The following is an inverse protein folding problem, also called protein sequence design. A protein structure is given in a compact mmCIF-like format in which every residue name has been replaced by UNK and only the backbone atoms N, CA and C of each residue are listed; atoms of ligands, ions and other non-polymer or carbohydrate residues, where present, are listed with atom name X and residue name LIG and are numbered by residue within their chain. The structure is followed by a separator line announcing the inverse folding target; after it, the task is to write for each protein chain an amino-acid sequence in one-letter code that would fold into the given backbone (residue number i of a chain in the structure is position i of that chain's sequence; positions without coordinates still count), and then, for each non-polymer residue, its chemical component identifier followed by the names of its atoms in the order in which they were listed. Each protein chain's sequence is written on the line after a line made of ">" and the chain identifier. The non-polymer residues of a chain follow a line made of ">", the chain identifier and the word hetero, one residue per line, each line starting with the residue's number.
data_IF_843079644996
#
_entry.id   IF_843079644996
#
_cell.length_a   1.000
_cell.length_b   1.000
_cell.length_c   1.000
_cell.angle_alpha   90.00
_cell.angle_beta   90.00
_cell.angle_gamma   90.00
#
_symmetry.space_group_name_H-M   'P 1'
#
loop_
_entity.id
_entity.type
_entity.pdbx_description
1 polymer ?
#
# COMPACT_ATOMS: atom_id res chain seq x y z
N UNK A 1 15.41 15.87 -22.04
CA UNK A 1 14.55 15.82 -21.03
C UNK A 1 14.70 17.47 -20.37
N UNK A 2 12.99 18.06 -20.81
CA UNK A 2 12.77 19.49 -20.40
C UNK A 2 12.42 19.20 -18.85
N UNK A 3 13.13 20.15 -17.81
CA UNK A 3 12.83 19.97 -16.72
C UNK A 3 11.70 20.46 -16.13
N UNK A 4 10.56 20.02 -15.64
CA UNK A 4 9.62 20.39 -14.85
C UNK A 4 9.30 21.26 -14.23
N UNK A 5 8.85 22.41 -14.30
CA UNK A 5 8.20 23.16 -13.69
C UNK A 5 7.58 23.19 -12.11
N UNK A 6 8.83 23.49 -11.30
CA UNK A 6 8.79 22.84 -9.66
C UNK A 6 7.18 22.88 -9.38
N UNK A 7 6.82 21.81 -9.05
CA UNK A 7 5.72 21.21 -8.62
C UNK A 7 4.71 21.94 -7.13
N UNK A 8 3.60 23.12 -8.00
CA UNK A 8 3.08 23.70 -6.79
C UNK A 8 2.21 22.88 -6.49
N UNK A 9 2.40 22.51 -4.84
CA UNK A 9 1.63 21.49 -3.74
C UNK A 9 0.07 22.48 -4.00
N UNK A 10 -1.06 21.87 -4.85
CA UNK A 10 -2.47 21.95 -4.59
C UNK A 10 -2.87 21.06 -3.89
N UNK A 11 -3.74 21.97 -2.51
CA UNK A 11 -4.50 21.32 -1.78
C UNK A 11 -5.33 20.54 -2.51
N UNK A 12 -5.70 19.32 -2.28
CA UNK A 12 -6.71 18.64 -2.50
C UNK A 12 -7.70 18.48 -1.31
N UNK A 13 -9.37 19.01 -2.15
CA UNK A 13 -10.30 18.96 -1.26
C UNK A 13 -10.69 17.49 -1.04
N UNK A 14 -10.63 17.39 0.61
CA UNK A 14 -11.73 16.23 0.96
C UNK A 14 -13.23 16.42 1.58
N UNK A 15 -13.59 15.25 1.37
CA UNK A 15 -15.10 15.89 1.13
C UNK A 15 -14.74 15.14 2.65
N UNK A 16 -14.15 13.88 3.10
CA UNK A 16 -15.03 12.93 4.14
C UNK A 16 -13.56 12.10 4.47
N UNK A 17 -13.27 12.22 6.06
CA UNK A 17 -12.24 11.10 6.49
C UNK A 17 -13.34 10.26 7.11
N UNK A 18 -12.77 8.79 6.95
CA UNK A 18 -12.65 7.57 7.67
C UNK A 18 -11.56 7.09 8.17
N UNK A 19 -12.15 6.85 9.30
CA UNK A 19 -10.54 6.15 10.20
C UNK A 19 -10.70 4.92 10.48
N UNK A 20 -10.16 3.35 10.63
CA UNK A 20 -10.58 2.81 11.28
C UNK A 20 -10.80 3.06 13.00
N UNK A 21 -11.86 2.32 13.54
CA UNK A 21 -12.49 2.58 15.07
C UNK A 21 -11.47 2.27 15.68
N UNK A 22 -11.09 3.77 16.58
CA UNK A 22 -9.75 3.96 17.44
C UNK A 22 -10.59 2.97 18.49
N UNK A 23 -9.39 1.77 19.33
CA UNK A 23 -10.17 1.42 20.58
C UNK A 23 -10.61 2.31 21.61
N UNK A 24 -11.22 1.39 22.44
CA UNK A 24 -12.24 1.98 23.06
C UNK A 24 -11.21 2.27 24.40
N UNK A 25 -11.02 3.82 24.61
CA UNK A 25 -9.74 3.86 25.74
C UNK A 25 -8.68 4.26 25.21
N UNK A 26 -8.35 4.41 23.66
CA UNK A 26 -7.73 5.35 23.24
C UNK A 26 -7.14 6.96 23.69
N UNK A 27 -6.15 7.21 24.09
CA UNK A 27 -5.78 8.58 24.23
C UNK A 27 -5.28 9.21 23.01
N UNK A 28 -5.04 10.35 22.40
CA UNK A 28 -3.88 10.87 21.79
C UNK A 28 -2.74 11.26 22.06
N UNK A 29 -2.50 11.45 23.30
CA UNK A 29 -1.76 12.11 24.21
C UNK A 29 -0.80 10.92 24.38
N UNK A 30 -1.02 9.90 24.40
CA UNK A 30 -0.04 8.81 24.38
C UNK A 30 0.24 8.13 23.30
N UNK A 31 1.56 8.82 23.23
CA UNK A 31 2.03 8.13 21.55
C UNK A 31 2.17 7.23 21.38
N UNK A 32 2.19 6.33 22.46
CA UNK A 32 2.68 4.76 22.47
C UNK A 32 2.08 3.81 21.90
N UNK A 33 0.61 4.50 21.88
CA UNK A 33 -0.77 3.59 21.53
C UNK A 33 -0.87 3.70 20.12
N UNK A 34 -0.06 4.40 19.30
CA UNK A 34 -0.77 4.43 17.48
C UNK A 34 0.08 2.63 17.20
N UNK A 35 0.84 1.83 18.08
CA UNK A 35 1.29 0.99 18.39
C UNK A 35 0.01 -0.48 18.26
N UNK A 36 -0.96 -0.25 18.61
CA UNK A 36 -2.29 -0.79 19.84
C UNK A 36 -3.60 -0.25 18.48
N UNK A 37 -3.24 -0.01 17.43
CA UNK A 37 -4.29 0.32 16.20
C UNK A 37 -3.73 -0.81 15.28
N UNK A 38 -4.25 -2.20 15.17
CA UNK A 38 -3.77 -3.33 14.56
C UNK A 38 -4.02 -3.17 12.96
N UNK A 39 -4.90 -1.86 12.47
CA UNK A 39 -5.39 -2.37 11.13
C UNK A 39 -4.75 -0.58 10.20
N UNK A 40 -4.60 0.31 11.67
CA UNK A 40 -3.59 1.69 11.05
C UNK A 40 -4.40 1.76 9.47
N UNK A 41 -5.42 1.89 9.05
CA UNK A 41 -6.50 2.66 7.86
C UNK A 41 -7.24 3.65 7.75
N UNK A 42 -6.80 4.68 6.80
CA UNK A 42 -8.06 5.51 6.70
C UNK A 42 -8.32 5.74 5.11
N UNK A 43 -9.86 6.00 4.90
CA UNK A 43 -10.35 6.27 3.88
C UNK A 43 -10.92 7.63 4.10
N UNK A 44 -10.55 8.60 2.69
CA UNK A 44 -10.48 9.90 2.21
C UNK A 44 -11.27 9.97 1.03
N UNK A 45 -12.57 10.08 1.36
CA UNK A 45 -13.06 10.75 -0.17
C UNK A 45 -13.04 11.69 -0.74
N UNK A 46 -12.91 11.77 -1.94
CA UNK A 46 -12.32 12.81 -2.60
C UNK A 46 -13.71 13.84 -3.04
N UNK A 47 -13.56 14.66 -3.04
CA UNK A 47 -14.72 15.47 -4.06
C UNK A 47 -14.66 15.47 -5.88
N UNK A 48 -15.69 15.24 -6.43
CA UNK A 48 -15.96 14.70 -7.62
C UNK A 48 -15.34 15.65 -8.88
N UNK A 49 -14.59 17.16 -7.77
CA UNK A 49 -13.76 18.49 -8.87
C UNK A 49 -12.45 17.74 -8.62
N UNK A 50 -11.93 17.38 -7.62
CA UNK A 50 -10.58 17.02 -7.22
C UNK A 50 -10.03 15.33 -7.82
N UNK A 51 -11.41 14.71 -7.57
CA UNK A 51 -11.41 13.22 -8.91
C UNK A 51 -11.17 13.77 -10.06
N UNK A 52 -11.94 14.48 -10.36
CA UNK A 52 -12.02 14.99 -11.75
C UNK A 52 -10.31 15.99 -12.43
N UNK A 53 -9.58 16.36 -11.35
CA UNK A 53 -8.30 16.77 -11.74
C UNK A 53 -7.31 16.00 -11.65
N UNK A 54 -7.43 15.07 -11.24
CA UNK A 54 -6.43 13.82 -10.62
C UNK A 54 -6.41 12.68 -12.11
N UNK A 55 -8.02 12.48 -12.54
CA UNK A 55 -8.20 11.47 -13.24
C UNK A 55 -7.07 11.26 -14.51
N UNK A 56 -7.02 12.74 -15.65
CA UNK A 56 -5.45 12.72 -16.22
C UNK A 56 -4.35 12.23 -15.97
N UNK A 57 -4.03 12.27 -15.09
CA UNK A 57 -2.48 12.06 -14.64
C UNK A 57 -2.63 10.38 -14.25
N UNK A 58 -3.78 10.02 -13.42
CA UNK A 58 -3.85 8.77 -12.56
C UNK A 58 -4.85 7.92 -12.73
N UNK A 59 -4.68 6.82 -12.53
CA UNK A 59 -5.65 5.82 -12.88
C UNK A 59 -5.77 4.75 -11.34
N UNK A 60 -7.37 5.55 -11.15
CA UNK A 60 -7.85 4.69 -9.95
C UNK A 60 -8.29 2.75 -9.83
N UNK A 61 -7.47 2.42 -8.80
CA UNK A 61 -7.72 1.46 -8.83
C UNK A 61 -9.53 1.01 -8.78
N UNK A 62 -9.88 -0.16 -9.47
CA UNK A 62 -11.48 -0.36 -9.35
C UNK A 62 -11.72 -1.32 -8.27
N UNK A 63 -12.67 -1.17 -7.66
CA UNK A 63 -13.01 -2.46 -6.51
C UNK A 63 -13.13 -3.81 -7.22
N UNK A 64 -12.68 -4.40 -8.33
CA UNK A 64 -12.84 -5.45 -8.97
C UNK A 64 -11.17 -5.76 -9.00
N UNK A 65 -9.98 -4.43 -8.93
CA UNK A 65 -8.58 -4.92 -8.92
C UNK A 65 -8.00 -4.86 -7.26
N UNK A 66 -9.28 -4.72 -6.19
CA UNK A 66 -8.92 -4.86 -4.81
C UNK A 66 -9.26 -6.61 -4.46
N UNK A 67 -8.12 -7.26 -4.06
CA UNK A 67 -8.67 -8.93 -3.84
C UNK A 67 -8.74 -8.85 -2.05
N UNK A 68 -9.44 -9.31 -1.80
CA UNK A 68 -9.45 -9.30 -0.22
C UNK A 68 -9.08 -10.53 0.35
N UNK A 69 -8.53 -11.37 0.16
CA UNK A 69 -8.03 -12.31 0.43
C UNK A 69 -6.91 -12.79 0.10
N UNK A 70 -5.43 -12.49 0.66
CA UNK A 70 -4.27 -12.72 0.15
C UNK A 70 -3.51 -14.11 0.67
N UNK A 71 -4.53 -14.39 0.75
CA UNK A 71 -3.96 -16.12 1.39
C UNK A 71 -3.54 -16.91 0.03
N UNK A 72 -2.43 -16.49 -0.75
CA UNK A 72 -1.74 -17.41 -1.64
C UNK A 72 -0.68 -17.69 -1.30
N UNK A 73 -0.20 -18.21 -0.87
CA UNK A 73 1.46 -18.97 -0.17
C UNK A 73 2.26 -19.01 -0.97
N UNK A 74 2.19 -18.92 -2.31
CA UNK A 74 3.13 -19.34 -3.43
C UNK A 74 3.15 -18.02 -3.98
N UNK A 75 2.26 -16.54 -3.73
CA UNK A 75 2.16 -15.75 -4.60
C UNK A 75 3.27 -14.99 -4.63
N UNK A 76 3.45 -14.27 -5.47
CA UNK A 76 4.58 -13.05 -5.80
C UNK A 76 3.86 -11.66 -5.51
N UNK A 77 4.22 -10.90 -4.58
CA UNK A 77 4.29 -9.36 -4.25
C UNK A 77 4.86 -8.79 -4.57
N UNK A 78 4.41 -7.35 -5.14
CA UNK A 78 4.99 -6.27 -5.81
C UNK A 78 4.16 -5.02 -4.54
N UNK A 79 5.97 -4.30 -4.13
CA UNK A 79 5.56 -3.17 -3.29
C UNK A 79 6.29 -2.24 -4.32
N UNK A 80 5.14 -0.84 -3.90
CA UNK A 80 5.58 0.20 -4.78
C UNK A 80 5.53 1.38 -4.00
N UNK A 81 6.89 2.07 -3.59
CA UNK A 81 6.46 3.54 -3.20
C UNK A 81 8.12 4.00 -3.12
N UNK A 82 8.10 5.41 -1.76
CA UNK A 82 9.26 6.27 -1.87
C UNK A 82 9.51 6.62 -0.48
N UNK A 83 10.58 5.70 -0.54
CA UNK A 83 11.06 5.51 0.60
C UNK A 83 12.13 6.91 1.11
N UNK A 84 12.17 7.65 2.23
CA UNK A 84 12.75 8.94 2.43
C UNK A 84 14.04 8.86 2.26
N UNK A 85 14.94 7.11 1.81
CA UNK A 85 16.15 7.97 1.52
C UNK A 85 16.53 7.86 -0.10
N UNK A 86 15.81 7.85 -0.51
CA UNK A 86 15.91 8.19 -2.06
C UNK A 86 15.45 9.44 -2.03
N UNK A 87 15.40 10.37 -1.03
CA UNK A 87 14.48 11.73 -1.34
C UNK A 87 15.37 13.03 -1.27
N UNK A 88 15.62 14.20 -2.51
CA UNK A 88 16.54 14.67 -2.55
C UNK A 88 16.12 16.46 -2.08
N UNK A 89 16.41 16.92 -0.91
CA UNK A 89 16.28 18.03 -1.20
C UNK A 89 16.90 19.46 -1.71
N UNK A 90 16.47 19.50 -2.66
CA UNK A 90 17.20 21.50 -3.23
C UNK A 90 16.59 22.42 -2.14
N UNK A 91 17.28 22.92 -1.27
CA UNK A 91 16.79 23.63 -0.63
C UNK A 91 16.68 25.12 -1.23
N UNK A 92 17.52 25.68 -2.28
CA UNK A 92 18.22 26.70 -3.13
C UNK A 92 16.83 26.84 -4.24
N UNK A 93 16.34 25.35 -4.68
CA UNK A 93 15.58 25.79 -5.69
C UNK A 93 14.03 24.85 -5.72
N UNK A 94 13.98 25.23 -4.32
CA UNK A 94 12.70 24.78 -3.11
C UNK A 94 12.38 23.97 -3.48
N UNK A 95 12.89 22.74 -4.50
CA UNK A 95 12.13 21.53 -5.33
C UNK A 95 12.97 20.42 -4.19
N UNK A 96 11.74 19.21 -4.13
CA UNK A 96 11.97 18.14 -3.32
C UNK A 96 12.14 16.87 -4.94
N UNK A 97 12.82 16.22 -5.16
CA UNK A 97 12.68 14.91 -5.85
C UNK A 97 12.94 13.96 -4.82
N UNK A 98 12.14 13.00 -5.43
CA UNK A 98 12.19 11.64 -4.85
C UNK A 98 11.79 10.63 -6.14
N UNK A 99 12.78 9.48 -5.70
CA UNK A 99 12.89 8.20 -6.26
C UNK A 99 12.11 6.77 -6.20
N UNK A 100 11.31 6.53 -6.80
CA UNK A 100 10.30 4.96 -6.75
C UNK A 100 11.62 4.06 -6.53
N UNK A 101 10.73 3.50 -5.42
CA UNK A 101 11.67 2.38 -5.07
C UNK A 101 10.54 1.10 -5.77
N UNK A 102 10.66 0.22 -6.32
CA UNK A 102 9.85 -1.04 -7.06
C UNK A 102 10.13 -2.41 -6.50
N UNK A 103 10.10 -3.28 -5.98
CA UNK A 103 10.48 -4.43 -5.76
C UNK A 103 9.76 -5.92 -5.76
N UNK A 104 10.40 -6.91 -5.94
CA UNK A 104 9.59 -8.61 -5.70
C UNK A 104 9.61 -8.51 -4.53
N UNK A 105 8.47 -9.51 -3.76
CA UNK A 105 8.73 -10.27 -2.57
C UNK A 105 7.82 -11.18 -2.36
N UNK A 106 8.23 -11.90 -0.89
CA UNK A 106 6.74 -13.03 -0.73
C UNK A 106 7.23 -12.47 0.42
N UNK A 107 5.89 -13.92 0.94
CA UNK A 107 5.09 -13.96 2.27
C UNK A 107 6.22 -14.37 3.25
N UNK A 108 6.33 -13.25 4.66
CA UNK A 108 7.34 -13.65 5.79
C UNK A 108 6.99 -15.00 6.51
N UNK A 109 7.59 -15.93 6.48
CA UNK A 109 7.12 -17.02 6.70
C UNK A 109 7.97 -17.63 8.18
N UNK A 110 8.02 -16.29 8.91
CA UNK A 110 8.68 -16.27 9.99
C UNK A 110 8.14 -16.52 11.33
N UNK A 111 8.50 -15.98 12.39
CA UNK A 111 7.86 -15.89 13.81
C UNK A 111 6.80 -14.68 13.33
N UNK A 112 5.34 -14.97 13.52
CA UNK A 112 4.61 -13.62 13.34
C UNK A 112 4.23 -13.40 14.64
N UNK A 113 5.14 -12.11 14.88
CA UNK A 113 4.84 -11.14 16.33
C UNK A 113 3.45 -10.05 16.02
N UNK A 114 2.58 -10.87 14.61
CA UNK A 114 1.42 -9.99 14.33
C UNK A 114 0.18 -10.54 15.65
N UNK A 115 -0.62 -9.30 15.82
CA UNK A 115 -1.65 -9.65 17.06
C UNK A 115 -3.00 -10.32 16.17
N UNK A 116 -3.42 -9.87 14.79
CA UNK A 116 -3.95 -10.34 13.89
C UNK A 116 -3.88 -10.77 12.91
N UNK A 117 -3.32 -12.09 13.00
CA UNK A 117 -2.89 -12.91 11.27
C UNK A 117 -4.11 -13.22 10.64
N UNK A 118 -4.80 -12.38 10.48
CA UNK A 118 -6.14 -11.87 9.11
C UNK A 118 -6.06 -11.01 8.89
N UNK A 119 -5.86 -10.00 8.91
CA UNK A 119 -5.86 -8.45 9.01
C UNK A 119 -4.15 -8.31 8.77
N UNK A 120 -3.37 -9.03 8.69
CA UNK A 120 -1.98 -8.25 8.66
C UNK A 120 -1.21 -9.46 7.56
N UNK A 121 -0.51 -8.77 6.53
CA UNK A 121 0.26 -9.15 5.64
C UNK A 121 1.50 -8.63 5.84
N UNK A 122 2.41 -9.64 6.09
CA UNK A 122 3.58 -10.04 5.99
C UNK A 122 4.76 -9.74 5.16
N UNK A 123 5.72 -9.33 4.54
CA UNK A 123 6.67 -9.24 3.21
C UNK A 123 7.69 -9.48 3.81
N UNK A 124 8.66 -10.09 2.94
CA UNK A 124 10.19 -9.84 3.15
C UNK A 124 10.82 -8.74 2.74
N UNK A 125 11.19 -8.31 3.50
CA UNK A 125 12.35 -7.16 2.89
C UNK A 125 14.32 -7.59 3.14
N UNK A 126 14.69 -7.90 2.76
CA UNK A 126 15.82 -7.72 2.58
C UNK A 126 16.88 -6.94 2.17
N UNK A 127 17.53 -6.54 3.01
CA UNK A 127 18.57 -5.28 3.12
C UNK A 127 19.34 -5.99 1.09
N UNK A 128 19.82 -6.75 1.07
CA UNK A 128 20.04 -7.26 -0.58
C UNK A 128 19.42 -7.61 -1.32
N UNK A 129 19.00 -7.29 -2.45
CA UNK A 129 18.55 -7.78 -3.58
C UNK A 129 19.26 -7.99 -4.83
N UNK A 130 18.89 -8.74 -5.99
CA UNK A 130 18.93 -8.59 -7.10
C UNK A 130 18.58 -7.74 -8.18
N UNK A 131 19.41 -7.04 -8.70
CA UNK A 131 18.19 -6.13 -9.93
C UNK A 131 18.58 -6.74 -11.21
N UNK A 132 17.80 -6.58 -12.30
CA UNK A 132 17.41 -7.15 -13.32
C UNK A 132 17.94 -7.50 -13.90
N UNK A 133 19.71 -6.89 -13.97
CA UNK A 133 21.05 -7.63 -14.32
C UNK A 133 21.74 -8.84 -13.36
N UNK A 134 21.25 -9.01 -12.11
CA UNK A 134 21.53 -10.11 -11.70
C UNK A 134 22.20 -9.81 -10.87
N UNK A 135 23.07 -8.44 -10.71
CA UNK A 135 23.68 -7.90 -9.64
C UNK A 135 22.97 -7.58 -8.29
N UNK A 136 24.34 -8.06 -7.21
CA UNK A 136 23.10 -7.47 -5.79
C UNK A 136 23.21 -5.78 -5.73
N UNK A 137 22.16 -5.85 -5.26
CA UNK A 137 22.35 -3.97 -5.19
C UNK A 137 21.19 -3.86 -3.62
N UNK A 138 21.81 -2.93 -2.42
CA UNK A 138 21.09 -2.63 -1.47
C UNK A 138 19.86 -1.89 -1.56
N UNK A 139 18.60 -2.53 -0.71
CA UNK A 139 17.79 -1.72 -0.45
C UNK A 139 17.70 -0.78 -0.10
N UNK A 140 17.36 0.41 -0.46
CA UNK A 140 16.90 1.49 0.76
C UNK A 140 16.68 1.02 1.98
N UNK A 141 16.44 1.63 3.05
CA UNK A 141 15.42 1.86 4.54
C UNK A 141 14.12 1.81 3.92
N UNK A 142 13.04 1.32 4.47
CA UNK A 142 11.67 1.80 3.67
C UNK A 142 10.88 2.22 4.42
N UNK A 143 11.17 3.37 5.56
CA UNK A 143 10.83 4.41 5.82
C UNK A 143 10.71 5.61 5.06
N UNK A 144 9.24 5.78 5.37
CA UNK A 144 8.60 6.72 3.94
C UNK A 144 7.52 6.08 3.24
N UNK A 145 7.66 4.63 2.91
CA UNK A 145 6.64 3.77 2.46
C UNK A 145 5.48 3.71 2.71
N UNK A 146 5.23 4.19 4.31
CA UNK A 146 3.64 3.67 4.48
C UNK A 146 2.81 4.79 4.25
N UNK A 147 1.58 3.85 3.50
CA UNK A 147 0.52 3.79 2.69
C UNK A 147 0.72 3.49 1.09
N UNK A 148 1.65 2.87 1.07
CA UNK A 148 2.43 2.11 -0.04
C UNK A 148 1.28 0.86 -0.45
N UNK A 149 0.78 0.60 -1.74
CA UNK A 149 -0.23 -0.77 -1.70
C UNK A 149 0.89 -1.89 -2.03
N UNK A 150 0.24 -2.88 -1.49
CA UNK A 150 1.17 -4.10 -1.66
C UNK A 150 0.38 -5.09 -2.80
N UNK A 151 0.82 -5.28 -3.89
CA UNK A 151 -0.02 -6.20 -4.85
C UNK A 151 0.48 -7.48 -4.67
N UNK A 152 -0.35 -8.23 -5.29
CA UNK A 152 -0.27 -9.56 -5.82
C UNK A 152 -0.10 -9.53 -7.33
N UNK A 153 1.06 -10.11 -7.57
CA UNK A 153 1.31 -11.04 -9.31
C UNK A 153 0.39 -11.67 -9.05
N UNK A 154 0.59 -12.49 -10.51
CA UNK A 154 0.56 -13.85 -10.72
C UNK A 154 0.49 -14.86 -10.32
N UNK A 155 -0.35 -16.10 -9.48
CA UNK A 155 0.57 -17.15 -9.67
C UNK A 155 2.13 -17.81 -10.45
N UNK A 156 3.00 -17.95 -9.58
CA UNK A 156 3.78 -18.31 -10.51
C UNK A 156 4.37 -19.54 -10.51
N UNK A 157 2.99 -20.55 -10.38
CA UNK A 157 3.02 -21.92 -10.70
C UNK A 157 2.34 -21.48 -12.59
N UNK A 158 2.01 -20.33 -12.54
CA UNK A 158 1.36 -20.16 -14.32
C UNK A 158 2.54 -19.55 -14.90
N UNK A 159 2.65 -20.16 -16.11
CA UNK A 159 3.16 -19.74 -17.60
C UNK A 159 3.63 -18.37 -17.40
N UNK A 160 5.02 -17.66 -17.95
CA UNK A 160 4.89 -16.34 -18.09
C UNK A 160 3.88 -15.56 -19.41
N UNK A 161 3.66 -16.33 -19.96
CA UNK A 161 2.91 -16.12 -21.45
C UNK A 161 1.77 -15.74 -21.05
N UNK A 162 0.90 -16.00 -20.31
CA UNK A 162 -0.18 -16.24 -19.38
C UNK A 162 -0.74 -14.99 -18.71
N UNK A 163 0.12 -14.64 -18.09
CA UNK A 163 0.18 -13.37 -17.42
C UNK A 163 -0.25 -12.25 -17.88
N UNK A 164 -1.26 -11.59 -17.14
CA UNK A 164 -1.96 -10.62 -17.54
C UNK A 164 -1.99 -9.49 -16.45
N UNK A 165 -1.58 -8.00 -17.19
CA UNK A 165 -1.80 -6.60 -15.82
C UNK A 165 -3.01 -6.91 -15.29
N UNK A 166 -4.47 -7.41 -16.01
CA UNK A 166 -5.96 -7.74 -15.01
C UNK A 166 -5.57 -8.32 -13.57
N UNK A 167 -4.58 -9.57 -13.63
CA UNK A 167 -4.79 -10.23 -12.85
C UNK A 167 -3.81 -9.74 -11.83
N UNK A 168 -2.83 -9.09 -11.52
CA UNK A 168 -2.61 -7.82 -10.47
C UNK A 168 -3.42 -7.48 -9.80
N UNK A 169 -3.80 -7.59 -8.76
CA UNK A 169 -4.79 -7.67 -7.33
C UNK A 169 -3.93 -6.68 -6.23
N UNK A 170 -4.56 -5.42 -5.42
CA UNK A 170 -3.67 -5.03 -4.73
C UNK A 170 -4.59 -5.94 -3.33
N UNK A 171 -3.86 -5.96 -2.65
CA UNK A 171 -3.95 -6.98 -1.25
C UNK A 171 -4.16 -6.79 -0.18
N UNK A 172 -3.40 -5.18 0.32
CA UNK A 172 -2.99 -4.17 1.15
C UNK A 172 -2.05 -3.49 0.89
N UNK A 173 -2.14 -2.68 2.14
CA UNK A 173 -1.26 -1.42 2.34
C UNK A 173 -0.13 -1.64 3.65
N UNK A 174 1.08 -1.56 2.61
CA UNK A 174 2.48 -1.11 4.03
C UNK A 174 1.91 -0.08 4.77
N UNK A 175 1.97 -0.57 6.41
CA UNK A 175 1.89 1.06 7.39
C UNK A 175 3.26 0.87 8.28
N UNK A 176 4.09 -0.33 8.20
CA UNK A 176 5.06 -0.61 9.38
C UNK A 176 6.40 -1.50 8.53
N UNK A 177 7.51 -0.76 8.99
CA UNK A 177 8.86 -1.98 8.96
C UNK A 177 9.25 -2.28 10.65
N UNK A 178 9.16 -3.49 10.51
CA UNK A 178 9.76 -4.58 11.69
C UNK A 178 11.21 -4.77 11.83
N UNK A 179 12.45 -3.81 11.46
CA UNK A 179 13.63 -3.73 11.43
C UNK A 179 14.42 -4.62 11.35
N UNK A 180 14.20 -5.57 13.08
CA UNK A 180 14.89 -6.25 13.62
C UNK A 180 14.76 -7.36 13.19
N UNK A 181 13.46 -8.20 12.35
CA UNK A 181 12.97 -9.25 11.84
C UNK A 181 12.78 -8.93 10.35
N UNK A 182 13.58 -8.34 9.53
CA UNK A 182 13.65 -7.80 7.85
C UNK A 182 12.05 -8.09 7.38
N UNK A 183 10.96 -7.54 7.69
CA UNK A 183 9.85 -7.46 6.90
C UNK A 183 9.09 -6.67 6.97
N UNK A 184 8.06 -6.56 5.72
CA UNK A 184 7.29 -4.88 5.95
C UNK A 184 5.82 -5.65 6.46
N UNK A 185 5.34 -5.22 7.50
CA UNK A 185 3.87 -5.21 7.76
C UNK A 185 2.78 -4.39 6.91
N UNK A 186 1.78 -4.88 6.45
CA UNK A 186 0.56 -4.33 5.82
C UNK A 186 -1.02 -4.52 6.18
N UNK A 187 -1.43 -4.04 6.19
CA UNK A 187 -3.10 -4.57 6.80
C UNK A 187 -3.64 -4.83 5.29
N UNK A 188 -4.48 -5.77 5.29
CA UNK A 188 -5.21 -6.40 4.20
C UNK A 188 -6.36 -5.58 3.75
N UNK A 189 -6.20 -5.36 2.29
CA UNK A 189 -7.33 -3.97 1.90
C UNK A 189 -8.87 -4.63 2.02
N UNK A 190 -8.86 -5.83 2.30
CA UNK A 190 -9.81 -6.72 3.44
C UNK A 190 -10.86 -5.43 4.29
N UNK A 191 -10.14 -5.10 5.10
CA UNK A 191 -10.65 -3.66 6.39
C UNK A 191 -10.65 -2.81 5.60
N UNK A 192 -9.93 -2.41 4.19
CA UNK A 192 -10.34 -0.33 3.34
C UNK A 192 -12.09 -1.49 2.91
N UNK A 193 -11.83 -2.76 2.11
CA UNK A 193 -13.04 -2.51 1.61
C UNK A 193 -14.60 -2.90 2.64
N UNK A 194 -14.28 -3.47 3.84
CA UNK A 194 -15.07 -3.22 5.18
C UNK A 194 -15.56 -2.18 5.27
N UNK A 195 -14.50 -1.10 5.46
CA UNK A 195 -14.53 0.14 5.86
C UNK A 195 -15.67 1.07 5.16
N UNK A 196 -15.50 0.72 3.42
CA UNK A 196 -16.34 1.49 2.19
C UNK A 196 -17.14 0.96 2.73
N UNK A 197 -17.64 -0.29 2.83
CA UNK A 197 -19.00 -0.86 2.45
C UNK A 197 -19.93 0.06 3.79
N UNK A 198 -19.25 -0.68 4.82
CA UNK A 198 -20.32 0.38 6.16
C UNK A 198 -20.37 1.48 5.96
N UNK A 199 -19.54 2.52 5.37
CA UNK A 199 -20.01 4.35 4.96
C UNK A 199 -20.47 4.02 3.74
N UNK A 200 -20.84 3.48 3.11
CA UNK A 200 -20.47 3.59 1.44
C UNK A 200 -22.01 2.40 1.51
N UNK A 201 -22.91 1.82 1.86
CA UNK A 201 -23.54 0.94 1.63
C UNK A 201 -24.53 0.60 0.69
N UNK A 202 -24.41 1.19 -0.51
CA UNK A 202 -25.00 1.61 -2.02
C UNK A 202 -24.12 0.92 -2.67
N UNK A 203 -22.64 0.81 -2.50
CA UNK A 203 -21.40 -0.11 -3.14
C UNK A 203 -21.33 -1.68 -3.21
N UNK A 204 -22.39 -1.97 -2.09
CA UNK A 204 -22.78 -3.67 -1.69
C UNK A 204 -22.88 -4.54 -3.00
N UNK A 205 -23.92 -3.93 -3.60
CA UNK A 205 -24.32 -4.59 -4.78
C UNK A 205 -22.85 -5.17 -5.83
N UNK A 206 -22.45 -4.07 -6.02
CA UNK A 206 -21.35 -3.63 -7.02
C UNK A 206 -19.73 -4.71 -6.52
N UNK A 207 -19.95 -4.96 -4.79
CA UNK A 207 -19.05 -5.66 -4.61
C UNK A 207 -19.30 -7.05 -4.13
N UNK A 208 -20.50 -7.23 -4.25
CA UNK A 208 -21.24 -8.98 -4.09
C UNK A 208 -21.02 -9.30 -5.57
N UNK A 209 -20.92 -8.36 -6.46
CA UNK A 209 -20.79 -8.87 -8.02
C UNK A 209 -19.05 -9.47 -8.00
N UNK A 210 -18.21 -8.56 -7.39
CA UNK A 210 -16.97 -8.84 -7.43
C UNK A 210 -16.12 -9.80 -6.27
N UNK A 211 -17.16 -10.13 -5.18
CA UNK A 211 -16.31 -11.09 -3.87
C UNK A 211 -17.93 -11.56 -3.99
N UNK A 212 -18.71 -13.03 -4.86
CA UNK A 212 -19.22 -13.90 -4.15
C UNK A 212 -19.16 -14.13 -3.14
N UNK A 213 -20.03 -14.18 -1.80
CA UNK A 213 -19.89 -14.94 -0.76
C UNK A 213 -20.19 -16.20 -0.70
#
# INVERSE_FOLDING_TARGET
>A
MTGGEGGKLIPLPIKKVVTSPIPAGFRPEESDMRDDDPWDIGIAELTPETASQLTPFWRFAQLRELEPSPDAPQAIYYVVGYPFQLTENDVLARSTETRLLSYVTAIHEGDRHSRDQKAEILLEYPLENMDSNENSVHLPRPEGMSGCGIWRLNDPSQPLNLWRPSDVKLVGIEHRWRKHHRYLVGTSVRHAVQLILKHYPELRRTTDLVYPV
#
